data_IF_654846958107
#
_entry.id   IF_654846958107
#
_cell.length_a   1.000
_cell.length_b   1.000
_cell.length_c   1.000
_cell.angle_alpha   90.00
_cell.angle_beta   90.00
_cell.angle_gamma   90.00
#
_symmetry.space_group_name_H-M   'P 1'
#
loop_
_entity.id
_entity.type
_entity.pdbx_description
1 polymer ?
#
# COMPACT_ATOMS: atom_id res chain seq x y z
N UNK A 1 -3.13 12.30 18.77
CA UNK A 1 -3.47 11.07 17.29
C UNK A 1 -2.51 10.33 17.03
N UNK A 2 -3.73 9.66 16.60
CA UNK A 2 -3.05 8.68 15.38
C UNK A 2 -1.45 8.87 14.72
N UNK A 3 -0.78 8.11 14.77
CA UNK A 3 0.22 8.20 13.16
C UNK A 3 -0.81 7.42 12.01
N UNK A 4 -0.13 8.38 11.14
CA UNK A 4 -0.70 7.71 9.69
C UNK A 4 0.09 7.15 8.75
N UNK A 5 0.27 6.52 7.97
CA UNK A 5 1.24 5.57 6.89
C UNK A 5 0.01 5.23 5.70
N UNK A 6 0.41 5.34 4.74
CA UNK A 6 0.62 4.80 3.03
C UNK A 6 0.95 3.74 2.81
N UNK A 7 0.47 2.55 3.29
CA UNK A 7 0.70 1.02 2.37
C UNK A 7 0.26 0.67 0.44
N UNK A 8 1.48 0.62 -0.13
CA UNK A 8 1.04 0.08 -1.40
C UNK A 8 0.17 -1.52 -1.49
N UNK A 9 0.19 -1.68 -2.84
CA UNK A 9 -0.12 -3.14 -3.33
C UNK A 9 0.90 -4.32 -2.74
N UNK A 10 1.76 -4.07 -3.06
CA UNK A 10 3.28 -4.72 -2.84
C UNK A 10 3.42 -5.10 -1.33
N UNK A 11 3.22 -4.31 -0.46
CA UNK A 11 3.05 -4.65 1.00
C UNK A 11 2.00 -5.38 1.09
N UNK A 12 0.47 -4.86 1.12
CA UNK A 12 -0.63 -5.55 1.59
C UNK A 12 -0.81 -6.49 0.82
N UNK A 13 -0.61 -7.20 0.17
CA UNK A 13 -0.97 -8.29 -0.85
C UNK A 13 -0.29 -9.51 0.53
N UNK A 14 1.33 -9.03 1.08
CA UNK A 14 1.78 -9.87 2.02
C UNK A 14 0.59 -10.65 2.82
N UNK A 15 -0.29 -9.17 3.53
CA UNK A 15 -0.90 -9.99 4.26
C UNK A 15 -2.18 -11.04 4.02
N UNK A 16 -2.31 -11.74 2.98
CA UNK A 16 -3.16 -11.82 2.26
C UNK A 16 -2.80 -13.25 1.76
N UNK A 17 -1.42 -13.23 0.94
CA UNK A 17 -0.75 -14.93 0.28
C UNK A 17 0.85 -14.61 0.85
N UNK A 18 0.81 -15.75 1.25
CA UNK A 18 2.51 -16.33 1.25
C UNK A 18 3.53 -16.29 0.07
N UNK A 19 2.77 -17.19 -0.63
CA UNK A 19 3.27 -17.83 -1.73
C UNK A 19 3.77 -17.32 -2.93
N UNK A 20 5.44 -17.04 -3.29
CA UNK A 20 5.86 -16.47 -4.28
C UNK A 20 6.23 -15.01 -3.68
N UNK A 21 6.00 -14.65 -2.23
CA UNK A 21 6.20 -13.46 -1.36
C UNK A 21 7.21 -13.64 -0.61
N UNK A 22 8.16 -12.12 -0.32
CA UNK A 22 9.60 -12.14 0.18
C UNK A 22 9.02 -11.14 1.14
N UNK A 23 9.93 -10.87 2.99
CA UNK A 23 9.86 -10.01 3.50
C UNK A 23 8.29 -10.34 4.52
N UNK A 24 7.94 -11.48 4.81
CA UNK A 24 6.88 -11.68 5.32
C UNK A 24 6.71 -11.44 6.63
N UNK A 25 7.73 -11.55 7.15
CA UNK A 25 8.53 -11.58 8.45
C UNK A 25 7.97 -9.57 9.23
N UNK A 26 8.24 -8.84 7.99
CA UNK A 26 8.08 -7.74 8.41
C UNK A 26 6.79 -7.34 7.62
N UNK A 27 6.10 -7.85 6.91
CA UNK A 27 4.68 -7.42 6.78
C UNK A 27 4.45 -8.26 7.92
N UNK A 28 4.26 -8.82 8.25
CA UNK A 28 3.50 -9.52 9.62
C UNK A 28 3.62 -8.04 10.61
N UNK A 29 5.09 -7.70 11.32
CA UNK A 29 5.13 -7.46 12.00
C UNK A 29 4.76 -5.33 12.03
N UNK A 30 4.24 -5.18 10.71
CA UNK A 30 3.57 -4.13 10.26
C UNK A 30 2.22 -3.86 11.13
N UNK A 31 1.95 -5.44 10.40
CA UNK A 31 0.50 -5.74 10.67
C UNK A 31 0.38 -5.61 11.98
N UNK A 32 0.91 -6.87 12.85
CA UNK A 32 0.50 -6.39 14.42
C UNK A 32 0.83 -4.94 14.85
N UNK A 33 1.49 -3.77 14.26
CA UNK A 33 1.52 -2.66 14.72
C UNK A 33 0.32 -1.91 14.01
N UNK A 34 -0.25 -2.00 13.12
CA UNK A 34 -1.51 -1.59 12.67
C UNK A 34 -2.80 -1.58 13.66
N UNK A 35 -2.85 -3.50 13.98
CA UNK A 35 -4.00 -3.87 14.99
C UNK A 35 -3.38 -3.73 16.28
N UNK A 36 -2.71 -3.43 16.85
CA UNK A 36 -1.61 -3.29 18.19
C UNK A 36 -2.00 -1.73 18.86
N UNK A 37 -1.48 -1.08 17.64
CA UNK A 37 -0.94 0.54 18.23
C UNK A 37 -2.05 1.50 17.44
N UNK A 38 -2.36 2.71 17.96
CA UNK A 38 -3.15 3.85 17.24
C UNK A 38 -2.29 4.27 15.47
N UNK A 39 -2.28 3.47 15.02
CA UNK A 39 -1.69 3.48 13.58
C UNK A 39 -2.71 3.67 12.29
N UNK A 40 -3.16 5.15 11.75
CA UNK A 40 -4.15 4.89 10.55
C UNK A 40 -3.46 4.42 9.50
N UNK A 41 -4.30 3.56 8.92
CA UNK A 41 -3.49 2.99 7.71
C UNK A 41 -4.46 3.88 6.26
N UNK A 42 -3.95 4.64 5.72
CA UNK A 42 -4.34 5.05 4.48
C UNK A 42 -4.26 4.83 2.68
N UNK A 43 -5.01 4.35 1.93
CA UNK A 43 -4.70 3.93 0.75
C UNK A 43 -5.68 4.49 -0.22
N UNK A 44 -5.04 4.44 -1.86
CA UNK A 44 -6.11 5.10 -2.01
C UNK A 44 -7.65 4.13 -3.16
N UNK A 45 -8.25 4.28 -3.33
CA UNK A 45 -9.32 3.59 -3.51
C UNK A 45 -9.29 2.18 -4.87
N UNK A 46 -7.75 2.68 -5.80
CA UNK A 46 -7.05 1.88 -6.79
C UNK A 46 -6.64 0.91 -6.02
N UNK A 47 -5.81 0.52 -4.73
CA UNK A 47 -5.62 -0.51 -3.95
C UNK A 47 -6.64 -1.53 -4.10
N UNK A 48 -7.59 -1.40 -3.94
CA UNK A 48 -8.63 -2.89 -3.83
C UNK A 48 -8.68 -3.49 -5.00
N UNK A 49 -8.86 -2.31 -6.21
CA UNK A 49 -8.94 -2.92 -7.54
C UNK A 49 -7.26 -3.76 -7.73
N UNK A 50 -6.34 -3.38 -7.66
CA UNK A 50 -5.34 -3.88 -7.64
C UNK A 50 -4.99 -5.31 -6.57
N UNK A 51 -5.12 -5.08 -5.57
CA UNK A 51 -5.45 -6.57 -4.82
C UNK A 51 -6.26 -7.69 -5.23
N UNK A 52 -7.74 -7.24 -6.04
CA UNK A 52 -8.59 -8.53 -6.37
C UNK A 52 -7.54 -8.69 -7.64
N UNK A 53 -7.23 -8.02 -8.52
CA UNK A 53 -6.56 -8.76 -9.64
C UNK A 53 -5.64 -9.78 -9.26
N UNK A 54 -4.75 -9.30 -8.42
CA UNK A 54 -3.78 -10.38 -7.84
C UNK A 54 -4.09 -11.38 -7.51
N UNK A 55 -5.02 -11.14 -6.49
CA UNK A 55 -5.65 -12.81 -6.08
C UNK A 55 -6.90 -13.40 -7.15
N UNK A 56 -7.15 -12.81 -7.80
CA UNK A 56 -8.37 -13.31 -9.23
C UNK A 56 -7.11 -13.65 -10.14
N UNK A 57 -5.91 -13.77 -10.18
CA UNK A 57 -4.63 -14.02 -11.14
C UNK A 57 -4.10 -15.54 -10.58
N UNK A 58 -4.27 -15.81 -9.18
CA UNK A 58 -3.41 -16.88 -8.38
C UNK A 58 -3.66 -17.64 -8.83
N UNK A 59 -2.88 -18.57 -8.98
CA UNK A 59 -2.70 -19.68 -9.75
C UNK A 59 -3.63 -20.50 -8.62
N UNK A 60 -4.31 -21.45 -8.56
CA UNK A 60 -5.06 -22.46 -7.58
C UNK A 60 -5.80 -21.89 -6.11
N UNK A 61 -6.48 -20.67 -6.62
CA UNK A 61 -7.37 -19.74 -5.70
C UNK A 61 -8.80 -20.08 -6.21
N UNK A 62 -9.52 -20.76 -4.95
CA UNK A 62 -10.64 -21.67 -5.52
C UNK A 62 -11.58 -20.10 -5.27
N UNK A 63 -12.96 -20.25 -5.84
CA UNK A 63 -13.93 -19.04 -5.82
C UNK A 63 -13.64 -18.76 -4.30
N UNK A 64 -14.34 -19.63 -3.78
CA UNK A 64 -14.53 -19.76 -1.81
C UNK A 64 -13.21 -18.86 -1.23
N UNK A 65 -12.11 -19.09 -1.47
CA UNK A 65 -11.24 -18.26 -0.98
C UNK A 65 -10.83 -17.24 -1.44
N UNK A 66 -11.14 -16.95 -3.02
CA UNK A 66 -10.99 -15.42 -3.45
C UNK A 66 -12.06 -14.41 -2.71
N UNK A 67 -13.40 -15.23 -2.81
CA UNK A 67 -14.61 -14.49 -1.73
C UNK A 67 -14.32 -13.91 -0.16
N UNK A 68 -13.81 -14.84 0.16
CA UNK A 68 -13.00 -14.64 1.95
C UNK A 68 -12.07 -13.80 2.16
N UNK A 69 -10.92 -13.80 0.92
CA UNK A 69 -9.98 -12.66 1.21
C UNK A 69 -10.40 -11.42 0.82
N UNK A 70 -11.26 -10.84 -0.19
CA UNK A 70 -11.90 -9.79 -0.46
C UNK A 70 -12.89 -9.28 0.91
N UNK A 71 -13.33 -10.13 1.01
CA UNK A 71 -14.11 -9.74 2.86
C UNK A 71 -13.48 -9.69 4.07
N UNK A 72 -12.23 -10.42 3.93
CA UNK A 72 -11.22 -9.73 4.86
C UNK A 72 -10.44 -8.49 4.57
N UNK A 73 -10.37 -8.09 3.40
CA UNK A 73 -9.73 -6.91 2.77
C UNK A 73 -11.07 -5.92 3.16
N UNK A 74 -11.81 -5.92 3.03
CA UNK A 74 -12.96 -4.85 3.53
C UNK A 74 -13.65 -4.74 5.13
N UNK A 75 -12.89 -5.76 6.09
CA UNK A 75 -12.74 -5.58 7.58
C UNK A 75 -11.45 -5.13 7.76
N UNK A 76 -10.42 -4.82 7.31
CA UNK A 76 -9.59 -3.97 7.39
C UNK A 76 -10.08 -2.71 7.96
N UNK A 77 -9.25 -2.07 8.95
CA UNK A 77 -9.95 -0.49 9.06
C UNK A 77 -9.06 0.47 8.51
N UNK A 78 -9.36 0.23 7.04
CA UNK A 78 -8.27 1.44 6.34
C UNK A 78 -9.32 2.52 6.26
N UNK A 79 -8.61 3.88 5.96
CA UNK A 79 -8.95 4.87 5.46
C UNK A 79 -9.17 4.84 4.14
N UNK A 80 -10.08 4.40 3.44
CA UNK A 80 -9.67 4.78 1.61
C UNK A 80 -9.98 6.03 0.92
N UNK A 81 -9.47 6.83 0.35
CA UNK A 81 -8.75 7.82 -0.44
C UNK A 81 -10.07 7.69 -2.04
N UNK A 82 -10.68 8.52 -2.09
CA UNK A 82 -11.51 8.56 -3.28
C UNK A 82 -10.58 8.86 -4.34
N UNK A 83 -10.97 8.71 -5.72
CA UNK A 83 -10.53 9.40 -6.99
C UNK A 83 -10.33 11.11 -7.14
N UNK A 84 -10.29 11.55 -6.07
CA UNK A 84 -10.35 13.22 -6.23
C UNK A 84 -9.29 13.86 -7.09
N UNK A 85 -9.69 15.02 -7.75
CA UNK A 85 -8.88 15.20 -9.27
C UNK A 85 -8.16 15.89 -8.47
N UNK A 86 -7.91 16.45 -7.09
CA UNK A 86 -6.48 17.53 -6.70
C UNK A 86 -5.16 16.19 -6.74
N UNK A 87 -6.03 14.66 -6.27
CA UNK A 87 -4.99 13.58 -5.49
C UNK A 87 -4.40 13.26 -7.23
N UNK A 88 -5.76 13.38 -7.89
CA UNK A 88 -5.15 12.23 -9.59
C UNK A 88 -4.34 13.44 -10.14
N UNK A 89 -4.45 14.98 -10.08
CA UNK A 89 -3.43 15.74 -10.85
C UNK A 89 -2.14 15.60 -10.09
N UNK A 90 -1.86 15.56 -8.97
CA UNK A 90 -0.74 15.20 -7.99
C UNK A 90 0.16 14.23 -8.99
N UNK A 91 -0.55 12.92 -8.78
CA UNK A 91 0.16 11.52 -9.18
C UNK A 91 0.33 11.97 -10.89
N UNK A 92 -0.04 12.26 -11.46
CA UNK A 92 0.10 12.56 -12.76
C UNK A 92 1.25 13.61 -13.46
N UNK A 93 1.54 14.38 -11.84
CA UNK A 93 3.08 15.27 -12.35
C UNK A 93 3.62 14.31 -11.68
N UNK A 94 3.49 13.33 -10.62
CA UNK A 94 4.51 12.72 -10.24
C UNK A 94 5.10 11.56 -10.85
N UNK A 95 3.93 10.72 -11.50
CA UNK A 95 4.07 10.09 -12.51
C UNK A 95 5.52 10.35 -13.97
N UNK A 96 5.12 12.09 -13.84
CA UNK A 96 5.76 12.12 -15.21
C UNK A 96 7.38 12.50 -14.83
N UNK A 97 7.40 13.22 -13.76
CA UNK A 97 8.56 13.66 -12.66
C UNK A 97 9.79 12.28 -12.32
N UNK A 98 8.93 11.46 -11.75
CA UNK A 98 9.63 10.63 -11.02
C UNK A 98 9.49 9.18 -12.09
N UNK A 99 9.14 9.28 -13.27
CA UNK A 99 8.53 8.45 -14.37
C UNK A 99 8.21 6.96 -13.32
N UNK A 100 7.16 7.35 -12.81
CA UNK A 100 6.31 5.64 -12.13
C UNK A 100 5.26 6.25 -12.88
N UNK A 101 4.30 4.93 -12.95
CA UNK A 101 2.97 4.58 -13.80
C UNK A 101 1.65 5.45 -12.90
N UNK A 102 0.89 5.80 -13.45
CA UNK A 102 0.29 6.72 -12.44
C UNK A 102 -0.62 5.69 -11.09
N UNK A 103 -0.60 4.80 -11.44
CA UNK A 103 -0.89 3.79 -10.54
C UNK A 103 -0.27 3.81 -9.03
N UNK A 104 1.12 3.63 -9.35
CA UNK A 104 2.17 4.16 -8.17
C UNK A 104 2.44 5.53 -7.48
N UNK A 105 2.65 6.38 -8.17
CA UNK A 105 2.13 7.61 -8.21
C UNK A 105 0.82 8.10 -7.57
N UNK A 106 -0.18 7.17 -7.27
CA UNK A 106 -1.57 7.73 -6.61
C UNK A 106 -0.79 7.47 -5.00
N UNK A 107 -0.35 6.57 -5.03
CA UNK A 107 -0.25 6.14 -3.52
C UNK A 107 0.60 6.87 -2.77
N UNK A 108 1.98 7.21 -3.83
CA UNK A 108 3.24 8.62 -3.17
C UNK A 108 1.73 9.88 -3.37
N UNK A 109 1.35 10.61 -4.13
CA UNK A 109 0.35 11.93 -3.82
C UNK A 109 -0.07 11.77 -2.67
N UNK A 110 -0.70 10.14 -2.46
CA UNK A 110 -1.83 10.41 -0.98
C UNK A 110 -0.58 10.74 0.07
N UNK A 111 0.38 10.12 0.06
CA UNK A 111 1.60 9.59 1.49
C UNK A 111 2.05 11.34 1.53
N UNK A 112 2.24 12.13 0.45
CA UNK A 112 2.24 13.88 0.13
C UNK A 112 1.35 14.64 0.69
N UNK A 113 0.19 14.54 0.33
CA UNK A 113 -1.37 15.12 1.41
C UNK A 113 -1.51 14.88 2.60
N UNK A 114 -1.20 13.47 2.76
CA UNK A 114 -1.10 13.39 4.56
C UNK A 114 -0.13 13.30 5.04
N UNK A 115 1.11 13.89 4.35
CA UNK A 115 2.32 14.37 5.14
C UNK A 115 2.71 13.08 6.19
N UNK A 116 2.83 11.69 5.62
CA UNK A 116 2.93 10.50 6.28
C UNK A 116 3.79 9.80 5.25
N UNK A 117 4.22 8.85 5.92
CA UNK A 117 5.61 7.85 5.44
C UNK A 117 4.39 6.81 4.39
N UNK A 118 5.13 6.60 3.00
CA UNK A 118 4.50 5.64 2.23
C UNK A 118 5.20 4.67 2.48
N UNK A 119 4.96 2.95 2.54
CA UNK A 119 5.52 1.88 2.76
C UNK A 119 5.67 0.76 1.45
N UNK A 120 7.09 0.58 0.98
CA UNK A 120 5.99 -0.31 -0.15
C UNK A 120 7.69 -1.34 -0.23
N UNK A 121 6.92 -2.37 -0.56
CA UNK A 121 7.98 -3.15 -1.23
C UNK A 121 8.50 -3.87 -2.68
N UNK A 122 8.30 -3.00 -3.35
CA UNK A 122 8.18 -2.52 -4.79
C UNK A 122 9.64 -2.27 -4.88
N UNK A 123 10.97 -2.57 -5.16
CA UNK A 123 12.05 -2.15 -5.58
C UNK A 123 12.00 -0.48 -6.34
N UNK A 124 11.24 -1.17 -7.49
CA UNK A 124 11.45 -0.22 -8.63
C UNK A 124 10.77 1.79 -8.30
N UNK A 125 9.02 1.24 -7.44
CA UNK A 125 9.01 2.44 -6.92
C UNK A 125 9.71 3.04 -5.40
N UNK A 126 10.70 2.46 -5.00
CA UNK A 126 11.44 3.17 -3.98
C UNK A 126 12.65 3.23 -4.37
N UNK A 127 13.54 2.98 -5.14
CA UNK A 127 14.03 2.98 -6.27
C UNK A 127 14.37 4.77 -6.74
N UNK A 128 12.96 4.92 -7.29
CA UNK A 128 12.26 6.02 -8.00
C UNK A 128 11.96 7.29 -7.74
N UNK A 129 11.65 6.58 -6.16
CA UNK A 129 10.75 7.52 -5.62
C UNK A 129 11.47 7.90 -4.01
N UNK A 130 12.63 7.71 -3.73
CA UNK A 130 13.33 7.86 -2.44
C UNK A 130 13.77 8.70 -2.03
N UNK A 131 14.31 9.82 -3.34
CA UNK A 131 14.43 11.44 -2.73
C UNK A 131 13.66 11.67 -1.72
N UNK A 132 12.11 11.38 -1.72
CA UNK A 132 11.11 12.26 -0.93
C UNK A 132 11.34 11.03 0.24
N UNK A 133 11.77 11.46 1.53
CA UNK A 133 11.86 10.88 2.75
C UNK A 133 10.80 10.41 3.22
N UNK A 134 9.32 10.77 3.34
CA UNK A 134 8.20 9.91 3.10
C UNK A 134 8.50 8.29 2.22
N UNK A 135 9.12 7.96 1.22
CA UNK A 135 9.17 6.74 0.94
C UNK A 135 10.00 6.10 1.42
N UNK A 136 9.38 4.71 1.97
CA UNK A 136 10.49 3.75 2.93
C UNK A 136 10.06 2.33 2.58
N UNK A 137 11.30 1.77 2.21
CA UNK A 137 11.09 0.20 2.06
C UNK A 137 10.67 -0.49 3.30
N UNK A 138 9.83 -1.59 2.41
CA UNK A 138 9.37 -2.18 4.06
C UNK A 138 10.55 -3.47 4.42
N UNK A 139 11.73 -3.25 4.12
CA UNK A 139 12.90 -4.03 4.96
C UNK A 139 13.43 -2.91 5.88
N UNK A 140 13.06 -1.16 6.13
CA UNK A 140 13.67 -0.66 6.57
C UNK A 140 12.58 0.47 6.94
N UNK A 141 11.91 0.18 7.59
CA UNK A 141 10.73 1.14 8.10
C UNK A 141 10.96 2.19 9.01
N UNK A 142 11.81 2.03 10.14
CA UNK A 142 12.13 2.81 11.03
C UNK A 142 10.80 3.08 12.10
N UNK A 143 11.19 4.35 12.85
CA UNK A 143 9.53 4.79 13.25
C UNK A 143 8.79 5.15 12.29
N UNK A 144 7.48 4.94 13.05
CA UNK A 144 6.33 5.21 12.33
C UNK A 144 5.20 6.22 13.25
N UNK A 145 5.91 6.59 14.17
CA UNK A 145 5.06 7.75 15.10
C UNK A 145 6.04 8.38 15.87
#
# INVERSE_FOLDING_TARGET
>A
MAARIVVDSSVLIKWFKTRDEYLLAEARALLDEVETRPLDVHVPALLLYEIGNILLLESGMKPAALDEALRSLEALPFSVAPPATPLLRRAARLGRQLDLTFYDASFLALAIELDCPLITADRRLFERARTDPRVRHLSRIGKLA
#
